data_IF_965181992552
#
_entry.id   IF_965181992552
#
_cell.length_a   1.000
_cell.length_b   1.000
_cell.length_c   1.000
_cell.angle_alpha   90.00
_cell.angle_beta   90.00
_cell.angle_gamma   90.00
#
_symmetry.space_group_name_H-M   'P 1'
#
loop_
_entity.id
_entity.type
_entity.pdbx_description
1 polymer ?
#
# COMPACT_ATOMS: atom_id res chain seq x y z
N UNK A 1 -14.97 -8.02 -7.74
CA UNK A 1 -14.73 -9.56 -8.45
C UNK A 1 -13.67 -9.25 -9.47
N UNK A 2 -14.13 -8.67 -10.15
CA UNK A 2 -13.62 -8.90 -11.23
C UNK A 2 -11.91 -8.49 -11.25
N UNK A 3 -11.96 -7.43 -10.88
CA UNK A 3 -10.57 -6.61 -10.38
C UNK A 3 -9.52 -7.94 -9.71
N UNK A 4 -9.88 -8.06 -8.35
CA UNK A 4 -9.51 -8.91 -7.69
C UNK A 4 -9.02 -10.35 -8.66
N UNK A 5 -9.87 -10.96 -9.53
CA UNK A 5 -9.16 -12.33 -9.98
C UNK A 5 -8.82 -12.08 -11.49
N UNK A 6 -8.63 -11.04 -11.78
CA UNK A 6 -8.50 -10.91 -13.32
C UNK A 6 -7.22 -10.01 -13.55
N UNK A 7 -7.43 -8.83 -12.72
CA UNK A 7 -6.62 -7.55 -12.94
C UNK A 7 -5.55 -7.89 -11.53
N UNK A 8 -5.96 -8.20 -10.49
CA UNK A 8 -4.79 -8.16 -9.07
C UNK A 8 -4.33 -9.68 -9.37
N UNK A 9 -3.83 -10.20 -10.54
CA UNK A 9 -2.89 -11.54 -10.41
C UNK A 9 -1.63 -11.10 -10.71
N UNK A 10 -0.17 -12.26 -9.96
CA UNK A 10 0.79 -11.60 -10.52
C UNK A 10 1.46 -11.57 -11.82
N UNK A 11 2.15 -10.84 -12.66
CA UNK A 11 2.02 -10.92 -13.86
C UNK A 11 1.41 -10.37 -15.00
N UNK A 12 -0.05 -9.76 -14.38
CA UNK A 12 -0.79 -8.94 -14.77
C UNK A 12 -1.06 -7.78 -15.29
N UNK A 13 -0.09 -6.99 -14.36
CA UNK A 13 0.25 -5.91 -13.90
C UNK A 13 1.95 -5.35 -13.35
N UNK A 14 2.20 -4.42 -13.63
CA UNK A 14 3.54 -3.76 -13.52
C UNK A 14 3.49 -2.57 -11.60
N UNK A 15 1.96 -1.77 -11.73
CA UNK A 15 1.83 -1.17 -11.04
C UNK A 15 0.20 -1.05 -10.61
N UNK A 16 -0.01 -1.25 -9.13
CA UNK A 16 -0.60 -0.65 -8.70
C UNK A 16 -1.29 0.39 -7.99
N UNK A 17 -1.91 1.19 -8.62
CA UNK A 17 -2.25 2.46 -8.15
C UNK A 17 -3.68 2.32 -6.80
N UNK A 18 -3.90 2.82 -5.61
CA UNK A 18 -4.79 2.51 -4.54
C UNK A 18 -5.18 3.92 -3.78
N UNK A 19 -5.67 4.23 -3.47
CA UNK A 19 -5.93 5.15 -2.13
C UNK A 19 -5.81 4.37 -1.04
N UNK A 20 -5.70 4.84 0.18
CA UNK A 20 -5.46 4.39 1.75
C UNK A 20 -6.91 4.02 2.03
N UNK A 21 -8.03 3.98 1.99
CA UNK A 21 -9.42 3.53 2.35
C UNK A 21 -9.39 2.03 1.22
N UNK A 22 -8.96 2.10 0.11
CA UNK A 22 -9.04 0.62 -0.02
C UNK A 22 -8.13 -0.03 -0.27
N UNK A 23 -6.21 0.25 0.21
CA UNK A 23 -5.62 -0.50 0.49
C UNK A 23 -6.06 -1.42 1.80
N UNK A 24 -6.63 -0.28 3.12
CA UNK A 24 -7.24 -1.02 4.04
C UNK A 24 -8.22 -1.89 3.63
N UNK A 25 -8.90 -1.73 3.26
CA UNK A 25 -10.07 -2.68 2.98
C UNK A 25 -9.81 -4.06 1.89
N UNK A 26 -8.81 -3.65 1.17
CA UNK A 26 -8.38 -4.58 0.09
C UNK A 26 -6.93 -5.64 0.81
N UNK A 27 -6.37 -5.25 2.13
CA UNK A 27 -5.17 -5.50 2.63
C UNK A 27 -4.83 -6.94 2.34
N UNK A 28 -5.88 -7.68 2.62
CA UNK A 28 -5.72 -9.58 2.55
C UNK A 28 -5.44 -9.68 0.98
N UNK A 29 -5.77 -9.09 0.03
CA UNK A 29 -5.84 -9.42 -1.40
C UNK A 29 -3.89 -8.62 -1.70
N UNK A 30 -4.04 -7.58 -1.48
CA UNK A 30 -2.61 -6.84 -1.61
C UNK A 30 -1.35 -7.14 -0.83
N UNK A 31 -1.52 -8.21 0.05
CA UNK A 31 -0.71 -8.68 0.84
C UNK A 31 -0.15 -10.04 0.32
N UNK A 32 -0.58 -10.88 -0.60
CA UNK A 32 -0.34 -11.92 -1.16
C UNK A 32 1.01 -11.68 -2.45
N UNK A 33 1.47 -10.21 -3.07
CA UNK A 33 2.08 -9.55 -3.17
C UNK A 33 3.18 -9.23 -2.68
N UNK A 34 4.51 -9.79 -3.33
CA UNK A 34 5.78 -9.69 -2.81
C UNK A 34 6.33 -8.51 -4.24
N UNK A 35 5.97 -7.09 -3.03
CA UNK A 35 6.13 -5.58 -3.59
C UNK A 35 7.69 -5.44 -4.06
N UNK A 36 7.97 -4.97 -4.99
CA UNK A 36 9.27 -4.10 -4.43
C UNK A 36 9.55 -3.16 -4.25
N UNK A 37 8.18 -1.78 -4.77
CA UNK A 37 8.57 -0.94 -3.87
C UNK A 37 6.94 -0.65 -3.46
N UNK A 38 6.74 -0.33 -2.19
CA UNK A 38 5.65 0.66 -1.52
C UNK A 38 5.58 1.94 -1.56
N UNK A 39 5.10 2.91 -2.49
CA UNK A 39 5.27 4.50 -2.61
C UNK A 39 3.94 4.87 -1.94
N UNK A 40 4.36 5.77 -1.02
CA UNK A 40 2.96 6.01 0.02
C UNK A 40 3.58 7.77 0.12
N UNK A 41 2.16 8.37 -0.98
CA UNK A 41 1.75 9.80 -1.17
C UNK A 41 1.29 10.49 -0.40
N UNK A 42 1.78 11.62 0.58
CA UNK A 42 1.20 12.65 1.74
C UNK A 42 1.73 11.62 2.76
N UNK A 43 2.48 10.94 2.69
CA UNK A 43 3.16 10.06 4.02
C UNK A 43 3.11 10.43 5.75
N UNK A 44 2.56 11.81 5.31
CA UNK A 44 2.34 12.67 6.73
C UNK A 44 1.37 11.92 7.66
N UNK A 45 0.33 10.93 6.59
CA UNK A 45 -1.05 10.53 7.03
C UNK A 45 -0.81 9.43 8.17
N UNK A 46 0.65 8.62 7.90
CA UNK A 46 1.42 7.17 8.56
C UNK A 46 2.07 7.57 9.79
N UNK A 47 1.98 8.87 10.51
CA UNK A 47 2.79 9.73 11.43
C UNK A 47 2.45 8.04 12.81
N UNK A 48 1.20 8.20 13.15
CA UNK A 48 1.17 7.68 14.70
C UNK A 48 1.20 5.85 13.81
N UNK A 49 1.73 5.34 14.30
CA UNK A 49 2.06 3.95 14.30
C UNK A 49 0.94 3.06 14.55
N UNK A 50 -0.12 3.73 15.39
CA UNK A 50 -1.14 2.68 16.36
C UNK A 50 -2.53 2.83 15.02
N UNK A 51 -2.26 3.93 14.20
CA UNK A 51 -3.19 3.83 13.33
C UNK A 51 -3.27 2.75 12.31
N UNK A 52 -4.86 2.59 12.43
CA UNK A 52 -5.12 1.31 11.20
C UNK A 52 -4.30 0.89 9.60
N UNK A 53 -3.91 2.36 9.36
CA UNK A 53 -3.31 2.79 8.15
C UNK A 53 -1.62 2.57 8.48
N UNK A 54 -1.40 2.75 9.27
CA UNK A 54 0.42 2.49 9.53
C UNK A 54 0.50 1.10 9.97
N UNK A 55 -0.86 0.64 10.76
CA UNK A 55 -0.35 -1.01 10.91
C UNK A 55 -0.72 -1.92 9.61
N UNK A 56 -1.82 -1.43 8.40
CA UNK A 56 -1.97 -2.34 7.38
C UNK A 56 -0.60 -1.54 6.46
N UNK A 57 -0.23 -0.57 5.95
CA UNK A 57 1.09 -0.67 5.64
C UNK A 57 2.36 -1.20 5.34
N UNK A 58 2.30 -1.71 7.22
CA UNK A 58 3.58 -2.36 7.52
C UNK A 58 3.46 -3.90 6.93
N UNK A 59 2.00 -4.31 7.03
CA UNK A 59 1.70 -5.62 5.97
C UNK A 59 2.23 -6.05 5.65
N UNK A 60 2.31 -5.27 4.19
CA UNK A 60 2.78 -5.85 2.57
C UNK A 60 4.46 -5.97 2.76
N UNK A 61 4.35 -7.03 2.31
CA UNK A 61 6.21 -7.43 2.14
C UNK A 61 6.15 -6.74 0.93
N UNK A 62 7.63 -5.59 1.50
CA UNK A 62 8.38 -5.31 0.45
C UNK A 62 9.70 -4.72 0.34
N UNK A 63 10.44 -4.50 -0.88
CA UNK A 63 12.00 -4.71 -0.42
C UNK A 63 12.34 -3.20 0.21
N UNK A 64 11.47 -2.06 -0.82
CA UNK A 64 11.78 -0.79 -0.17
C UNK A 64 10.46 0.19 -0.04
N UNK A 65 10.55 1.11 0.88
CA UNK A 65 9.67 1.99 1.24
C UNK A 65 9.98 3.25 0.31
N UNK A 66 8.88 3.92 -0.37
CA UNK A 66 8.98 5.47 -0.49
C UNK A 66 8.33 6.05 0.10
N UNK A 67 8.27 7.30 0.95
CA UNK A 67 7.81 8.03 1.64
C UNK A 67 7.69 9.54 0.75
N UNK A 68 6.65 9.93 0.37
CA UNK A 68 6.12 11.70 -0.24
C UNK A 68 5.65 12.46 0.52
N UNK A 69 6.10 13.46 0.80
CA UNK A 69 5.07 14.50 1.80
C UNK A 69 5.86 15.82 1.08
N UNK A 70 4.63 16.56 1.18
CA UNK A 70 5.34 18.15 1.20
C UNK A 70 5.14 18.85 2.53
N UNK A 71 4.98 17.90 3.74
CA UNK A 71 4.81 18.66 4.66
C UNK A 71 5.96 17.63 5.95
N UNK A 72 6.68 18.42 6.50
CA UNK A 72 7.57 17.83 7.28
C UNK A 72 6.98 16.67 8.26
N UNK A 73 7.44 15.31 8.45
CA UNK A 73 6.94 14.54 9.28
C UNK A 73 7.93 14.92 10.69
N UNK A 74 6.91 15.98 11.80
CA UNK A 74 6.70 16.11 13.38
C UNK A 74 5.90 15.00 13.81
#
# INVERSE_FOLDING_TARGET
RHIRENLLVAGHFDVCVTSFEMAIKEKSCLRRFSWRYVIIDEAHRIKNENSLLSKTMRLYNTNYRLLITGTPLQ
#
